data_IF_094818288313
#
_entry.id   IF_094818288313
#
_cell.length_a   1.000
_cell.length_b   1.000
_cell.length_c   1.000
_cell.angle_alpha   90.00
_cell.angle_beta   90.00
_cell.angle_gamma   90.00
#
_symmetry.space_group_name_H-M   'P 1'
#
loop_
_entity.id
_entity.type
_entity.pdbx_description
1 polymer ?
#
# COMPACT_ATOMS: atom_id res chain seq x y z
N UNK A 1 10.73 5.77 -17.18
CA UNK A 1 10.62 4.32 -17.22
C UNK A 1 11.06 3.67 -15.67
N UNK A 2 10.00 2.92 -15.07
CA UNK A 2 9.92 1.63 -13.76
C UNK A 2 10.49 1.02 -13.92
N UNK A 3 11.49 0.60 -12.61
CA UNK A 3 12.13 -0.88 -12.85
C UNK A 3 11.07 -1.86 -12.52
N UNK A 4 11.24 -2.94 -12.79
CA UNK A 4 10.69 -4.09 -12.61
C UNK A 4 11.29 -5.21 -11.85
N UNK A 5 10.55 -5.86 -10.71
CA UNK A 5 11.53 -6.84 -10.27
C UNK A 5 10.20 -7.80 -9.71
N UNK A 6 11.11 -8.64 -10.50
CA UNK A 6 10.43 -10.35 -10.61
C UNK A 6 9.65 -11.03 -9.11
N UNK A 7 8.73 -11.12 -9.21
CA UNK A 7 8.09 -11.90 -7.93
C UNK A 7 8.60 -12.85 -7.35
N UNK A 8 9.51 -13.53 -8.32
CA UNK A 8 9.97 -14.88 -7.58
C UNK A 8 11.20 -14.75 -6.84
N UNK A 9 11.91 -13.45 -7.17
CA UNK A 9 12.85 -13.06 -6.50
C UNK A 9 12.48 -12.20 -5.34
N UNK A 10 11.66 -11.67 -5.22
CA UNK A 10 10.82 -10.87 -4.11
C UNK A 10 10.67 -11.84 -3.00
N UNK A 11 9.49 -12.83 -3.51
CA UNK A 11 9.07 -13.94 -2.80
C UNK A 11 10.11 -14.48 -2.29
N UNK A 12 11.40 -14.98 -2.66
CA UNK A 12 12.72 -15.97 -2.06
C UNK A 12 13.13 -14.81 -0.91
N UNK A 13 13.63 -13.70 -1.60
CA UNK A 13 14.01 -12.72 -0.42
C UNK A 13 13.19 -12.86 1.15
N UNK A 14 12.05 -12.07 0.79
CA UNK A 14 11.05 -11.85 2.10
C UNK A 14 10.43 -13.74 2.85
N UNK A 15 11.29 -14.77 1.74
CA UNK A 15 10.54 -15.71 2.30
C UNK A 15 9.03 -15.67 2.63
N UNK A 16 8.40 -15.79 1.42
CA UNK A 16 7.00 -15.49 1.19
C UNK A 16 6.54 -16.75 -0.03
N UNK A 17 4.97 -17.00 0.18
CA UNK A 17 4.58 -17.71 -1.17
C UNK A 17 4.11 -16.52 -1.94
N UNK A 18 4.51 -16.76 -3.09
CA UNK A 18 3.85 -16.69 -4.56
C UNK A 18 2.04 -16.12 -4.04
N UNK A 19 1.74 -17.14 -3.46
CA UNK A 19 0.18 -16.47 -3.48
C UNK A 19 -0.04 -15.62 -2.75
N UNK A 20 0.50 -15.19 -2.13
CA UNK A 20 0.04 -13.67 -1.10
C UNK A 20 0.45 -12.48 -2.03
N UNK A 21 1.21 -12.80 -2.72
CA UNK A 21 1.33 -11.37 -3.48
C UNK A 21 0.25 -11.43 -4.75
N UNK A 22 -0.56 -12.63 -5.43
CA UNK A 22 -1.06 -12.72 -6.09
C UNK A 22 -2.49 -11.87 -5.51
N UNK A 23 -2.57 -12.73 -4.03
CA UNK A 23 -3.73 -12.19 -3.27
C UNK A 23 -4.04 -11.01 -3.50
N UNK A 24 -2.59 -9.88 -3.21
CA UNK A 24 -2.77 -9.01 -3.00
C UNK A 24 -3.13 -8.28 -4.23
N UNK A 25 -3.27 -8.52 -5.36
CA UNK A 25 -3.69 -7.91 -6.94
C UNK A 25 -5.29 -7.91 -6.41
N UNK A 26 -5.32 -9.64 -6.30
CA UNK A 26 -6.71 -9.81 -5.85
C UNK A 26 -7.58 -8.49 -4.92
N UNK A 27 -6.83 -8.11 -4.07
CA UNK A 27 -7.42 -7.25 -3.60
C UNK A 27 -7.04 -5.76 -4.08
N UNK A 28 -6.79 -5.62 -5.33
CA UNK A 28 -6.45 -4.09 -5.84
C UNK A 28 -5.49 -3.43 -5.16
N UNK A 29 -5.05 -4.06 -4.55
CA UNK A 29 -3.58 -3.60 -3.63
C UNK A 29 -2.18 -3.20 -3.99
N UNK A 30 -2.20 -4.27 -5.32
CA UNK A 30 -0.97 -3.87 -6.23
C UNK A 30 -1.70 -4.36 -7.56
N UNK A 31 -0.64 -3.90 -8.44
CA UNK A 31 -0.82 -4.57 -9.80
C UNK A 31 0.31 -5.12 -10.48
N UNK A 32 0.18 -6.10 -10.93
CA UNK A 32 1.47 -6.86 -11.62
C UNK A 32 1.93 -6.89 -13.02
N UNK A 33 2.77 -6.75 -13.30
CA UNK A 33 3.20 -6.74 -14.99
C UNK A 33 3.45 -7.85 -15.15
N UNK A 34 3.00 -8.47 -16.45
CA UNK A 34 3.51 -9.64 -17.35
C UNK A 34 3.82 -9.69 -18.72
N UNK A 35 5.50 -9.83 -18.30
CA UNK A 35 6.27 -10.07 -19.24
C UNK A 35 6.81 -11.01 -19.81
N UNK A 36 6.65 -11.90 -20.89
CA UNK A 36 7.77 -12.78 -21.71
C UNK A 36 7.13 -14.14 -20.77
N UNK A 37 5.47 -14.37 -20.51
CA UNK A 37 5.59 -15.21 -19.20
C UNK A 37 5.83 -15.16 -17.81
N UNK A 38 6.59 -14.34 -17.83
CA UNK A 38 7.01 -13.82 -16.06
C UNK A 38 6.50 -12.60 -15.37
N UNK A 39 6.32 -12.80 -14.29
CA UNK A 39 5.25 -11.76 -13.53
C UNK A 39 6.43 -10.68 -12.92
N UNK A 40 6.17 -9.38 -12.97
CA UNK A 40 6.52 -8.14 -11.75
C UNK A 40 5.68 -7.59 -11.15
N UNK A 41 6.86 -6.76 -10.54
CA UNK A 41 6.14 -5.43 -10.08
C UNK A 41 7.11 -4.26 -10.32
N UNK A 42 5.90 -2.67 -10.01
CA UNK A 42 7.49 -2.06 -10.42
C UNK A 42 7.52 -1.15 -9.35
N UNK A 43 9.00 -0.61 -9.72
CA UNK A 43 9.21 0.10 -8.59
C UNK A 43 8.68 1.17 -7.52
N UNK A 44 7.79 1.83 -8.04
CA UNK A 44 6.54 2.43 -7.23
C UNK A 44 6.06 1.87 -6.31
N UNK A 45 5.77 0.27 -6.51
CA UNK A 45 5.04 -0.70 -5.63
C UNK A 45 5.26 -1.13 -4.47
N UNK A 46 6.93 -1.04 -4.56
CA UNK A 46 7.89 -1.71 -3.61
C UNK A 46 7.68 -1.50 -2.09
N UNK A 47 7.52 -0.20 -2.20
CA UNK A 47 7.41 0.51 -1.03
C UNK A 47 6.08 -0.25 0.11
N UNK A 48 5.14 -0.13 -0.47
CA UNK A 48 3.87 -0.43 -0.62
C UNK A 48 3.36 -1.92 -0.17
N UNK A 49 4.43 -2.86 -0.84
CA UNK A 49 4.32 -4.11 -1.61
C UNK A 49 5.37 -4.64 -0.01
N UNK A 50 6.44 -4.04 0.50
CA UNK A 50 6.85 -4.12 1.46
C UNK A 50 6.18 -3.96 3.53
N UNK A 51 5.57 -3.33 3.09
CA UNK A 51 3.94 -3.07 4.21
C UNK A 51 3.56 -3.87 4.33
N UNK A 52 2.41 -4.32 3.16
CA UNK A 52 2.14 -5.17 3.11
C UNK A 52 2.55 -6.67 3.83
N UNK A 53 3.73 -6.95 3.06
CA UNK A 53 4.39 -8.00 3.59
C UNK A 53 4.59 -8.35 5.05
N UNK A 54 5.11 -7.34 5.39
CA UNK A 54 5.16 -6.92 7.20
C UNK A 54 3.92 -7.33 7.78
N UNK A 55 2.91 -6.37 7.57
CA UNK A 55 1.45 -6.52 8.49
C UNK A 55 0.70 -8.42 8.13
N UNK A 56 1.44 -8.84 6.81
CA UNK A 56 1.25 -10.34 7.11
C UNK A 56 2.37 -11.37 7.96
N UNK A 57 3.34 -11.21 7.47
CA UNK A 57 4.19 -11.86 8.02
C UNK A 57 4.76 -11.72 9.31
N UNK A 58 4.44 -10.40 10.14
CA UNK A 58 4.89 -9.96 11.83
C UNK A 58 3.47 -10.58 12.36
N UNK A 59 2.26 -9.70 11.63
CA UNK A 59 1.15 -9.47 12.56
C UNK A 59 -0.01 -10.42 12.01
N UNK A 60 -0.02 -11.60 11.02
CA UNK A 60 -1.01 -12.41 10.43
C UNK A 60 -1.86 -11.77 9.78
N UNK A 61 -1.73 -11.15 9.61
CA UNK A 61 -2.82 -10.06 8.84
C UNK A 61 -3.27 -10.95 7.06
N UNK A 62 -4.19 -11.25 6.77
CA UNK A 62 -4.59 -12.13 5.59
C UNK A 62 -4.85 -10.23 4.56
N UNK A 63 -4.79 -10.93 3.44
CA UNK A 63 -4.94 -9.77 2.40
C UNK A 63 -6.08 -8.76 2.38
N UNK A 64 -7.30 -9.69 2.38
CA UNK A 64 -8.43 -8.90 2.95
C UNK A 64 -8.42 -8.06 4.08
N UNK A 65 -7.72 -8.18 4.99
CA UNK A 65 -7.73 -7.57 6.18
C UNK A 65 -6.71 -6.45 5.80
N UNK A 66 -5.46 -6.76 5.06
CA UNK A 66 -4.79 -5.84 4.81
C UNK A 66 -5.33 -4.68 3.95
N UNK A 67 -6.45 -4.91 2.55
CA UNK A 67 -7.04 -4.51 1.97
C UNK A 67 -8.16 -2.88 2.98
N UNK A 68 -8.94 -3.95 4.36
CA UNK A 68 -9.81 -3.30 4.84
C UNK A 68 -9.10 -1.87 5.67
N UNK A 69 -7.71 -2.31 6.18
CA UNK A 69 -6.88 -1.44 7.01
C UNK A 69 -6.42 -0.10 6.18
N UNK A 70 -5.92 -0.05 4.74
CA UNK A 70 -5.45 0.45 3.90
C UNK A 70 -6.62 1.19 3.58
N UNK A 71 -8.11 1.13 3.65
CA UNK A 71 -8.91 1.98 3.25
C UNK A 71 -9.34 3.02 4.30
N UNK A 72 -9.03 2.26 6.03
CA UNK A 72 -9.40 2.71 7.17
C UNK A 72 -8.37 3.86 7.01
N UNK A 73 -6.70 3.66 6.80
CA UNK A 73 -5.95 4.53 6.88
C UNK A 73 -5.93 5.59 6.07
N UNK A 74 -6.42 5.50 4.85
CA UNK A 74 -6.76 6.43 3.46
C UNK A 74 -7.98 7.58 4.30
N UNK A 75 -8.54 6.53 4.96
CA UNK A 75 -10.08 7.67 5.00
C UNK A 75 -9.39 8.50 6.34
N UNK A 76 -8.65 8.08 7.55
CA UNK A 76 -8.44 8.41 8.47
C UNK A 76 -7.10 10.19 8.25
N UNK A 77 -6.16 9.68 7.07
CA UNK A 77 -5.91 10.67 6.37
C UNK A 77 -6.22 11.91 5.89
N UNK A 78 -7.70 11.31 5.17
CA UNK A 78 -8.87 12.39 4.83
C UNK A 78 -9.55 13.20 5.82
N UNK A 79 -9.49 12.43 6.92
CA UNK A 79 -9.95 13.42 8.11
C UNK A 79 -9.50 14.18 8.89
N UNK A 80 -7.97 13.91 8.49
CA UNK A 80 -6.53 14.60 9.54
C UNK A 80 -6.30 15.59 8.32
N UNK A 81 -6.42 15.63 7.11
CA UNK A 81 -5.84 16.86 6.30
C UNK A 81 -7.37 17.89 6.37
N UNK A 82 -8.91 17.05 6.46
CA UNK A 82 -10.10 18.28 6.50
C UNK A 82 -9.82 19.14 7.77
N UNK A 83 -9.43 18.40 9.18
CA UNK A 83 -9.43 18.88 10.20
C UNK A 83 -8.06 20.15 10.22
N UNK A 84 -6.96 19.87 9.54
CA UNK A 84 -5.99 21.01 9.62
C UNK A 84 -6.45 21.54 8.53
N UNK A 85 -7.31 21.51 7.43
CA UNK A 85 -8.24 23.10 6.58
C UNK A 85 -8.85 23.76 7.73
N UNK A 86 -9.63 22.99 8.18
CA UNK A 86 -10.65 23.51 9.13
C UNK A 86 -9.65 24.77 10.17
N UNK A 87 -8.81 24.03 10.38
CA UNK A 87 -7.71 24.59 11.60
C UNK A 87 -7.34 25.98 11.22
N UNK A 88 -7.02 25.46 10.03
CA UNK A 88 -6.50 26.79 8.95
C UNK A 88 -7.34 27.54 8.80
N UNK A 89 -7.89 27.58 8.65
CA UNK A 89 -9.36 28.64 8.53
C UNK A 89 -9.89 29.51 10.09
N UNK A 90 -10.10 28.21 11.16
CA UNK A 90 -9.88 28.81 12.21
C UNK A 90 -9.07 29.97 12.58
N UNK A 91 -7.86 29.87 12.42
CA UNK A 91 -6.71 30.61 12.52
C UNK A 91 -7.01 32.01 11.91
N UNK A 92 -7.26 31.82 10.40
CA UNK A 92 -7.78 32.97 9.75
C UNK A 92 -8.51 33.98 10.23
N UNK A 93 -9.22 33.51 10.83
CA UNK A 93 -10.40 34.00 11.50
C UNK A 93 -9.88 34.75 12.74
N UNK A 94 -9.48 33.66 13.65
CA UNK A 94 -8.82 34.34 14.74
C UNK A 94 -7.89 35.61 14.65
N UNK A 95 -6.91 35.71 13.72
CA UNK A 95 -5.95 36.33 13.43
C UNK A 95 -5.96 37.43 12.37
N UNK A 96 -7.15 37.59 11.87
CA UNK A 96 -7.34 38.60 10.56
C UNK A 96 -9.02 39.11 11.30
N UNK A 97 -9.35 39.35 12.08
CA UNK A 97 -10.44 39.62 12.53
C UNK A 97 -10.13 41.06 12.76
#
# INVERSE_FOLDING_TARGET
MSELFAITEYCMVHNIDPSFIYSLEQEGLISITTNEDNNFVEEEQLHSLEIYTRMYSTMGINPAGIDAISHLLEKMRNMQDELNALKNKLRLYENGG
#
